data_IF_412546655266
#
_entry.id   IF_412546655266
#
_cell.length_a   1.000
_cell.length_b   1.000
_cell.length_c   1.000
_cell.angle_alpha   90.00
_cell.angle_beta   90.00
_cell.angle_gamma   90.00
#
_symmetry.space_group_name_H-M   'P 1'
#
loop_
_entity.id
_entity.type
_entity.pdbx_description
1 polymer ?
#
# COMPACT_ATOMS: atom_id res chain seq x y z
N UNK A 1 32.68 -4.83 -13.54
CA UNK A 1 31.80 -3.54 -13.47
C UNK A 1 30.50 -3.86 -12.70
N UNK A 2 29.98 -2.55 -11.98
CA UNK A 2 28.65 -3.00 -10.78
C UNK A 2 27.31 -2.96 -12.19
N UNK A 3 26.66 -3.58 -12.32
CA UNK A 3 25.55 -3.92 -12.62
C UNK A 3 24.32 -2.33 -12.57
N UNK A 4 24.12 -1.48 -13.72
CA UNK A 4 23.44 -0.49 -13.20
C UNK A 4 21.89 -0.85 -13.38
N UNK A 5 21.47 -1.20 -12.00
CA UNK A 5 19.57 -1.50 -11.94
C UNK A 5 19.27 -0.23 -12.49
N UNK A 6 18.01 -0.63 -13.12
CA UNK A 6 16.85 0.17 -13.52
C UNK A 6 16.38 1.02 -12.43
N UNK A 7 15.66 2.26 -12.80
CA UNK A 7 15.15 2.95 -11.46
C UNK A 7 13.52 2.67 -11.63
N UNK A 8 13.10 2.96 -10.52
CA UNK A 8 11.68 2.88 -10.18
C UNK A 8 10.60 4.11 -11.21
N UNK A 9 10.26 3.73 -12.26
CA UNK A 9 9.14 5.15 -11.82
C UNK A 9 8.36 5.62 -11.11
N UNK A 10 8.40 6.94 -10.92
CA UNK A 10 8.11 7.98 -10.16
C UNK A 10 6.90 8.73 -10.88
N UNK A 11 6.05 9.04 -10.21
CA UNK A 11 4.85 10.08 -10.53
C UNK A 11 5.48 11.54 -10.54
N UNK A 12 5.27 12.28 -11.57
CA UNK A 12 5.64 13.22 -11.73
C UNK A 12 5.04 14.55 -10.53
N UNK A 13 3.91 14.35 -10.04
CA UNK A 13 3.11 15.69 -9.20
C UNK A 13 3.60 14.85 -7.93
N UNK A 14 3.41 13.47 -7.56
CA UNK A 14 3.89 13.46 -6.03
C UNK A 14 5.08 13.26 -5.68
N UNK A 15 6.01 12.73 -6.44
CA UNK A 15 7.42 12.01 -6.32
C UNK A 15 7.19 10.50 -5.72
N UNK A 16 5.63 10.17 -5.63
CA UNK A 16 5.85 8.57 -4.97
C UNK A 16 5.96 7.97 -6.08
N UNK A 17 6.73 6.21 -5.71
CA UNK A 17 6.77 5.28 -6.86
C UNK A 17 5.20 4.80 -7.21
N UNK A 18 5.21 4.66 -8.62
CA UNK A 18 3.67 4.73 -9.60
C UNK A 18 3.05 2.85 -8.90
N UNK A 19 3.84 1.76 -8.56
CA UNK A 19 3.52 0.45 -7.66
C UNK A 19 3.10 1.42 -6.79
N UNK A 20 3.23 2.20 -5.89
CA UNK A 20 2.05 2.90 -4.26
C UNK A 20 0.92 3.49 -4.60
N UNK A 21 0.62 3.75 -5.76
CA UNK A 21 -0.20 5.14 -6.38
C UNK A 21 -0.97 4.27 -7.15
N UNK A 22 -0.98 3.16 -7.89
CA UNK A 22 -2.31 2.31 -8.81
C UNK A 22 -2.81 1.78 -7.67
N UNK A 23 -4.09 1.77 -7.90
CA UNK A 23 -5.01 0.93 -7.57
C UNK A 23 -5.83 2.09 -6.51
N UNK A 24 -5.09 3.12 -6.31
CA UNK A 24 -6.03 4.56 -5.79
C UNK A 24 -7.00 5.09 -6.10
N UNK A 25 -7.95 5.54 -6.34
CA UNK A 25 -9.39 6.51 -6.11
C UNK A 25 -8.84 8.41 -6.38
N UNK A 26 -8.00 8.14 -5.18
CA UNK A 26 -6.97 9.36 -5.10
C UNK A 26 -6.22 9.20 -4.81
N UNK A 27 -5.11 9.39 -5.81
CA UNK A 27 -3.68 9.22 -5.83
C UNK A 27 -3.04 10.74 -5.05
N UNK A 28 -3.41 11.37 -5.27
CA UNK A 28 -2.36 13.02 -4.10
C UNK A 28 -2.88 12.22 -2.59
N UNK A 29 -4.00 12.44 -2.23
CA UNK A 29 -4.31 11.54 -0.96
C UNK A 29 -3.26 10.39 -0.18
N UNK A 30 -3.69 9.34 -1.18
CA UNK A 30 -2.54 8.43 -0.77
C UNK A 30 -1.04 8.66 -0.72
N UNK A 31 -0.54 9.61 -1.58
CA UNK A 31 0.91 10.06 -1.39
C UNK A 31 0.80 11.03 -0.09
N UNK A 32 0.17 11.50 0.15
CA UNK A 32 0.35 12.58 1.64
C UNK A 32 0.33 11.43 2.69
N UNK A 33 -0.52 10.64 2.53
CA UNK A 33 -0.83 8.99 3.57
C UNK A 33 0.80 8.83 3.92
N UNK A 34 1.59 8.45 2.72
CA UNK A 34 2.63 7.75 2.87
C UNK A 34 3.92 8.68 3.19
N UNK A 35 3.71 9.77 2.27
CA UNK A 35 4.93 10.65 3.07
C UNK A 35 4.66 10.85 4.26
N UNK A 36 3.78 11.02 4.90
CA UNK A 36 3.57 11.43 6.69
C UNK A 36 3.98 9.93 7.43
N UNK A 37 3.16 8.84 7.13
CA UNK A 37 3.89 7.38 7.87
C UNK A 37 5.14 7.33 7.37
N UNK A 38 6.01 7.77 6.20
CA UNK A 38 7.57 7.79 6.32
C UNK A 38 8.60 8.93 6.86
N UNK A 39 7.89 10.01 7.27
CA UNK A 39 8.16 11.05 7.61
C UNK A 39 8.31 10.17 9.43
N UNK A 40 6.84 10.02 10.18
CA UNK A 40 6.68 9.45 11.62
C UNK A 40 8.07 8.03 11.67
N UNK A 41 8.07 7.21 10.41
CA UNK A 41 8.82 5.92 10.84
C UNK A 41 10.26 6.92 11.07
N UNK A 42 10.64 7.12 10.19
CA UNK A 42 12.29 8.18 9.99
C UNK A 42 12.42 8.90 11.46
N UNK A 43 11.77 9.26 11.99
CA UNK A 43 11.63 10.34 13.48
C UNK A 43 11.31 9.05 14.40
N UNK A 44 11.21 7.91 14.49
CA UNK A 44 11.29 6.84 15.40
C UNK A 44 9.45 6.65 16.23
N UNK A 45 8.60 7.50 15.34
CA UNK A 45 7.49 7.90 16.25
C UNK A 45 6.76 6.75 15.87
N UNK A 46 5.39 6.33 17.14
CA UNK A 46 4.53 5.70 16.37
C UNK A 46 4.01 5.83 15.44
N UNK A 47 3.60 4.71 14.57
CA UNK A 47 2.84 4.79 13.51
C UNK A 47 1.31 3.76 13.62
N UNK A 48 0.31 4.37 13.79
CA UNK A 48 -1.13 3.46 14.11
C UNK A 48 -0.90 2.60 12.57
N UNK A 49 -0.86 1.75 12.60
CA UNK A 49 -0.98 0.65 11.31
C UNK A 49 -2.46 -0.13 10.89
N UNK A 50 -3.21 0.27 11.99
CA UNK A 50 -5.08 -0.18 11.64
C UNK A 50 -5.43 1.05 10.86
N UNK A 51 -4.52 2.22 11.71
CA UNK A 51 -6.00 3.59 10.90
C UNK A 51 -5.25 3.25 9.62
N UNK A 52 -3.56 3.75 9.40
CA UNK A 52 -3.31 3.06 8.13
C UNK A 52 -3.98 2.26 7.00
N UNK A 53 -3.97 1.07 7.52
CA UNK A 53 -4.51 -0.28 6.69
C UNK A 53 -5.62 0.25 6.19
N UNK A 54 -6.85 0.67 7.38
CA UNK A 54 -8.57 1.15 7.23
C UNK A 54 -8.63 2.34 5.57
N UNK A 55 -8.08 3.17 5.69
CA UNK A 55 -7.32 4.71 4.93
C UNK A 55 -7.19 3.73 3.68
N UNK A 56 -5.92 2.47 3.34
CA UNK A 56 -5.60 2.06 1.94
C UNK A 56 -7.08 0.96 1.56
N UNK A 57 -7.33 0.49 2.75
CA UNK A 57 -8.44 -0.33 1.98
C UNK A 57 -9.83 0.37 1.74
N UNK A 58 -10.16 1.53 1.93
CA UNK A 58 -11.65 2.62 1.53
C UNK A 58 -10.96 3.15 0.26
N UNK A 59 -9.25 3.58 -0.19
CA UNK A 59 -9.12 4.21 -1.10
C UNK A 59 -8.46 3.20 -2.68
N UNK A 60 -9.28 1.88 -2.18
CA UNK A 60 -8.99 0.83 -3.40
C UNK A 60 -9.86 1.41 -4.16
N UNK A 61 -10.05 1.10 -5.43
CA UNK A 61 -10.70 1.51 -6.84
C UNK A 61 -11.79 0.39 -6.87
N UNK A 62 -10.88 -1.08 -6.90
CA UNK A 62 -11.64 -2.33 -6.81
C UNK A 62 -12.09 -2.89 -5.37
N UNK A 63 -13.04 -3.05 -5.10
CA UNK A 63 -13.64 -3.62 -4.03
C UNK A 63 -14.02 -4.99 -4.33
N UNK A 64 -13.14 -5.72 -5.13
CA UNK A 64 -13.29 -7.33 -5.25
C UNK A 64 -13.42 -7.78 -4.06
N UNK A 65 -14.42 -8.53 -3.66
CA UNK A 65 -14.95 -8.97 -2.39
C UNK A 65 -13.73 -10.29 -2.72
N UNK A 66 -13.40 -10.74 -1.33
CA UNK A 66 -12.27 -12.06 -1.87
C UNK A 66 -13.27 -13.37 -1.71
N UNK A 67 -12.45 -13.87 -2.89
CA UNK A 67 -13.54 -15.30 -3.16
C UNK A 67 -12.39 -16.55 -2.65
N UNK A 68 -12.52 -15.78 -0.79
CA UNK A 68 -11.91 -17.17 -0.13
C UNK A 68 -12.60 -18.43 -0.08
N UNK A 69 -12.88 -19.35 -0.68
CA UNK A 69 -13.84 -20.70 -0.25
C UNK A 69 -13.34 -20.89 1.07
N UNK A 70 -14.08 -21.23 2.15
CA UNK A 70 -13.25 -21.64 3.28
C UNK A 70 -13.17 -23.30 3.11
N UNK A 71 -12.28 -23.87 3.09
CA UNK A 71 -11.64 -24.81 3.39
C UNK A 71 -12.24 -25.47 4.04
N UNK A 72 -12.83 -26.56 4.59
CA UNK A 72 -13.52 -27.12 4.87
C UNK A 72 -12.42 -28.39 5.16
N UNK A 73 -12.23 -28.44 6.73
CA UNK A 73 -11.25 -29.32 7.38
C UNK A 73 -12.00 -30.83 7.40
N UNK A 74 -11.35 -31.99 6.45
CA UNK A 74 -11.50 -33.48 6.52
C UNK A 74 -11.40 -33.65 8.29
N UNK A 75 -12.42 -33.95 8.59
CA UNK A 75 -12.54 -34.82 9.93
C UNK A 75 -11.36 -36.11 9.41
N UNK A 76 -10.45 -35.54 10.51
CA UNK A 76 -9.94 -37.41 10.50
C UNK A 76 -10.39 -38.11 11.46
N UNK A 77 -11.39 -39.46 10.96
CA UNK A 77 -11.43 -40.48 11.62
C UNK A 77 -10.37 -41.52 12.39
#
# INVERSE_FOLDING_TARGET
MSRKLRRVARDKKTGVPKKYLSGSKNRAAKAAEIKKTAELYKKGLFIDIKAVQKSRVEQNVNKTKSKTTKRKRRKST
#
